data_IF_752949963572
#
_entry.id   IF_752949963572
#
_cell.length_a   1.000
_cell.length_b   1.000
_cell.length_c   1.000
_cell.angle_alpha   90.00
_cell.angle_beta   90.00
_cell.angle_gamma   90.00
#
_symmetry.space_group_name_H-M   'P 1'
#
loop_
_entity.id
_entity.type
_entity.pdbx_description
1 polymer ?
#
# COMPACT_ATOMS: atom_id res chain seq x y z
N UNK A 1 3.10 -0.84 -43.43
CA UNK A 1 3.91 0.07 -42.78
C UNK A 1 3.71 0.32 -41.18
N UNK A 2 4.74 -0.11 -40.39
CA UNK A 2 4.16 -0.74 -38.86
C UNK A 2 4.86 0.28 -38.16
N UNK A 3 4.34 1.68 -37.74
CA UNK A 3 4.32 2.65 -36.77
C UNK A 3 5.53 2.29 -35.98
N UNK A 4 6.39 2.73 -35.60
CA UNK A 4 7.83 2.14 -34.18
C UNK A 4 6.94 2.76 -33.54
N UNK A 5 6.05 3.76 -33.30
CA UNK A 5 5.34 4.58 -32.03
C UNK A 5 4.30 3.71 -31.31
N UNK A 6 3.53 2.77 -31.91
CA UNK A 6 2.67 1.78 -31.38
C UNK A 6 3.51 0.24 -30.78
N UNK A 7 4.75 0.31 -30.87
CA UNK A 7 5.17 -0.70 -30.23
C UNK A 7 5.50 -0.89 -28.99
N UNK A 8 5.41 0.34 -28.05
CA UNK A 8 5.65 0.37 -26.99
C UNK A 8 3.98 0.30 -26.34
N UNK A 9 3.37 0.64 -26.95
CA UNK A 9 1.70 1.04 -26.99
C UNK A 9 1.05 -0.33 -26.34
N UNK A 10 1.24 -1.19 -27.50
CA UNK A 10 1.44 -2.77 -27.54
C UNK A 10 1.52 -3.61 -26.31
N UNK A 11 2.98 -3.57 -26.16
CA UNK A 11 3.27 -4.02 -24.71
C UNK A 11 2.48 -3.71 -23.33
N UNK A 12 2.34 -2.56 -23.69
CA UNK A 12 1.70 -1.87 -22.04
C UNK A 12 0.17 -2.42 -22.56
N UNK A 13 -0.68 -2.28 -23.27
CA UNK A 13 -1.77 -2.90 -23.81
C UNK A 13 -1.89 -4.59 -23.00
N UNK A 14 -1.24 -5.46 -23.76
CA UNK A 14 -0.93 -6.92 -23.18
C UNK A 14 -0.44 -6.99 -21.87
N UNK A 15 0.44 -5.87 -21.32
CA UNK A 15 0.81 -6.00 -19.94
C UNK A 15 -0.81 -5.96 -18.76
N UNK A 16 -1.32 -4.75 -19.42
CA UNK A 16 -2.94 -4.58 -18.68
C UNK A 16 -3.58 -5.44 -18.70
N UNK A 17 -3.91 -6.41 -20.04
CA UNK A 17 -4.95 -7.07 -19.92
C UNK A 17 -4.51 -8.43 -19.50
N UNK A 18 -2.97 -9.15 -19.29
CA UNK A 18 -3.11 -9.99 -18.45
C UNK A 18 -2.83 -9.71 -16.61
N UNK A 19 -2.91 -8.13 -16.62
CA UNK A 19 -3.17 -8.26 -15.07
C UNK A 19 -4.53 -8.40 -14.89
N UNK A 20 -5.75 -7.94 -15.86
CA UNK A 20 -6.80 -8.14 -15.52
C UNK A 20 -6.98 -9.80 -15.42
N UNK A 21 -6.66 -10.42 -16.30
CA UNK A 21 -7.07 -11.84 -16.14
C UNK A 21 -6.30 -12.36 -15.14
N UNK A 22 -4.94 -12.23 -14.38
CA UNK A 22 -4.71 -12.81 -13.41
C UNK A 22 -5.42 -11.96 -12.06
N UNK A 23 -5.82 -10.69 -12.28
CA UNK A 23 -7.12 -10.26 -11.11
C UNK A 23 -8.01 -10.94 -11.04
N UNK A 24 -8.82 -11.61 -12.00
CA UNK A 24 -10.28 -12.30 -11.63
C UNK A 24 -9.67 -13.69 -11.19
N UNK A 25 -8.62 -14.07 -11.45
CA UNK A 25 -8.32 -15.27 -10.94
C UNK A 25 -7.63 -15.40 -9.79
N UNK A 26 -6.48 -15.20 -9.62
CA UNK A 26 -6.34 -15.19 -8.45
C UNK A 26 -6.41 -13.72 -7.13
N UNK A 27 -6.28 -12.34 -7.98
CA UNK A 27 -6.42 -11.51 -7.27
C UNK A 27 -5.16 -10.55 -7.01
N UNK A 28 -4.82 -9.80 -6.05
CA UNK A 28 -3.30 -8.68 -5.93
C UNK A 28 -3.86 -8.75 -4.48
N UNK A 29 -2.77 -8.85 -3.87
CA UNK A 29 -2.30 -8.31 -2.26
C UNK A 29 -1.01 -7.35 -2.15
N UNK A 30 -1.20 -6.72 -1.64
CA UNK A 30 -0.46 -5.66 -1.18
C UNK A 30 0.03 -5.50 0.39
N UNK A 31 0.87 -5.96 0.93
CA UNK A 31 1.21 -5.92 2.56
C UNK A 31 1.73 -4.82 3.17
N UNK A 32 1.25 -3.89 3.84
CA UNK A 32 1.87 -2.77 4.54
C UNK A 32 2.18 -3.59 6.34
N UNK A 33 3.36 -2.47 6.10
CA UNK A 33 3.77 -2.76 7.88
C UNK A 33 3.72 -1.37 8.56
N UNK A 34 3.48 -1.43 9.85
CA UNK A 34 3.21 0.20 10.62
C UNK A 34 4.63 -0.52 11.82
N UNK A 35 5.95 0.44 11.53
CA UNK A 35 6.73 0.69 12.29
C UNK A 35 7.06 1.57 13.16
N UNK A 36 6.56 1.52 14.82
CA UNK A 36 6.80 2.53 15.37
C UNK A 36 6.05 2.09 16.59
N UNK A 37 6.34 2.59 18.26
CA UNK A 37 5.79 2.26 19.43
C UNK A 37 4.33 3.41 19.10
N UNK A 38 3.63 2.63 19.75
CA UNK A 38 1.83 2.91 19.71
C UNK A 38 1.22 2.98 18.14
N UNK A 39 1.72 2.85 17.28
CA UNK A 39 1.38 2.21 15.94
C UNK A 39 0.52 1.43 15.88
N UNK A 40 -1.00 1.43 15.10
CA UNK A 40 -1.83 0.53 15.39
C UNK A 40 -2.74 0.62 14.00
N UNK A 41 -3.23 -0.32 13.76
CA UNK A 41 -4.24 -0.42 12.46
C UNK A 41 -5.41 -1.07 13.53
N UNK A 42 -6.73 -0.59 12.62
CA UNK A 42 -7.69 -1.04 13.50
C UNK A 42 -9.07 -0.99 12.34
N UNK A 43 -9.79 -2.54 11.95
CA UNK A 43 -10.81 -2.17 11.13
C UNK A 43 -11.85 -1.94 12.35
N UNK A 44 -12.62 -0.62 11.78
CA UNK A 44 -13.95 -0.41 12.24
C UNK A 44 -15.36 -0.39 11.19
N UNK A 45 -15.56 -1.81 11.00
CA UNK A 45 -16.60 -2.27 10.13
C UNK A 45 -15.91 -2.53 8.30
N UNK A 46 -16.24 -1.06 7.97
CA UNK A 46 -15.46 -1.40 6.36
C UNK A 46 -14.55 -0.49 6.60
N UNK A 47 -14.49 0.69 7.55
CA UNK A 47 -13.14 1.55 7.36
C UNK A 47 -12.15 1.43 8.27
N UNK A 48 -10.78 1.74 7.74
CA UNK A 48 -9.49 1.13 8.39
C UNK A 48 -9.29 2.83 8.77
N UNK A 49 -9.43 2.22 10.57
CA UNK A 49 -8.65 3.23 11.58
C UNK A 49 -7.55 3.41 11.78
N UNK A 50 -6.97 4.04 12.15
CA UNK A 50 -5.32 4.38 12.06
C UNK A 50 -4.53 5.29 12.70
N UNK A 51 -4.04 5.08 14.56
CA UNK A 51 -3.41 5.17 14.76
C UNK A 51 -2.21 5.49 14.70
N UNK A 52 -1.60 6.34 14.08
CA UNK A 52 -0.10 7.09 13.15
C UNK A 52 0.53 8.05 14.85
N UNK A 53 0.61 8.29 15.78
CA UNK A 53 0.80 9.26 16.53
C UNK A 53 0.38 10.69 16.13
N UNK A 54 -0.69 10.88 15.58
CA UNK A 54 -1.51 12.24 14.97
C UNK A 54 -2.27 12.30 16.65
N UNK A 55 -2.65 13.71 17.06
CA UNK A 55 -3.90 13.82 17.81
C UNK A 55 -5.07 13.08 18.06
N UNK A 56 -5.50 12.89 16.62
CA UNK A 56 -6.73 12.60 16.59
C UNK A 56 -6.53 11.45 15.39
N UNK A 57 -7.37 10.60 15.57
CA UNK A 57 -7.13 8.76 14.70
C UNK A 57 -7.54 9.29 13.41
N UNK A 58 -6.90 8.75 12.28
CA UNK A 58 -6.92 8.54 10.68
C UNK A 58 -8.12 7.93 10.53
N UNK A 59 -9.05 8.17 9.85
CA UNK A 59 -10.03 7.59 9.62
C UNK A 59 -10.02 7.08 7.72
N UNK A 60 -9.85 5.87 7.51
CA UNK A 60 -9.59 5.50 6.19
C UNK A 60 -10.80 5.07 5.07
N UNK A 61 -11.49 5.60 4.44
CA UNK A 61 -13.23 4.77 3.86
C UNK A 61 -12.39 3.84 2.58
N UNK A 62 -12.73 2.51 3.12
CA UNK A 62 -11.87 1.61 1.83
C UNK A 62 -13.05 1.97 0.66
N UNK A 63 -12.07 2.06 -0.30
CA UNK A 63 -13.00 2.10 -2.00
C UNK A 63 -13.97 0.87 -2.16
N UNK A 64 -14.67 1.00 -2.49
CA UNK A 64 -15.45 0.22 -3.23
C UNK A 64 -14.69 -1.14 -4.09
N UNK A 65 -14.47 -2.21 -4.01
CA UNK A 65 -13.97 -3.49 -5.06
C UNK A 65 -12.58 -4.05 -4.25
N UNK A 66 -12.49 -3.02 -3.08
CA UNK A 66 -11.25 -3.76 -2.12
C UNK A 66 -11.39 -4.37 -0.75
N UNK A 67 -10.64 -4.65 -0.43
CA UNK A 67 -10.56 -6.00 1.03
C UNK A 67 -9.57 -5.15 1.72
N UNK A 68 -10.05 -4.64 2.52
CA UNK A 68 -8.11 -4.37 3.84
C UNK A 68 -9.07 -5.14 4.98
N UNK A 69 -7.66 -5.64 5.52
CA UNK A 69 -7.64 -6.77 6.43
C UNK A 69 -6.32 -6.39 6.95
N UNK A 70 -6.36 -6.41 8.66
CA UNK A 70 -5.56 -5.99 9.84
C UNK A 70 -5.32 -7.61 10.43
N UNK A 71 -4.38 -8.61 9.88
CA UNK A 71 -4.62 -9.65 10.77
C UNK A 71 -3.44 -9.56 11.90
N UNK A 72 -2.77 -8.65 12.34
CA UNK A 72 -1.95 -7.87 13.58
C UNK A 72 -2.48 -6.61 13.50
N UNK A 73 -2.69 -6.06 14.80
CA UNK A 73 -2.65 -4.96 15.00
C UNK A 73 -1.24 -4.04 13.90
N UNK A 74 -0.63 -4.79 13.78
CA UNK A 74 0.76 -3.63 13.21
C UNK A 74 1.11 -4.13 11.38
N UNK A 75 0.10 -4.88 10.80
CA UNK A 75 0.02 -5.32 9.62
C UNK A 75 -1.22 -4.88 8.98
N UNK A 76 -1.12 -4.62 7.36
CA UNK A 76 -2.33 -3.70 6.74
C UNK A 76 -2.62 -4.73 5.58
N UNK A 77 -3.06 -5.76 5.12
CA UNK A 77 -3.40 -6.53 3.59
C UNK A 77 -4.71 -5.40 3.00
N UNK A 78 -3.92 -5.05 2.49
CA UNK A 78 -5.02 -4.75 1.20
C UNK A 78 -5.13 -5.43 -0.59
N UNK A 79 -6.14 -5.94 -0.30
CA UNK A 79 -6.80 -6.97 -1.26
C UNK A 79 -7.80 -6.52 -2.46
N UNK A 80 -7.30 -6.97 -3.40
CA UNK A 80 -8.68 -6.73 -4.47
C UNK A 80 -8.26 -7.23 -5.91
N UNK A 81 -9.22 -7.04 -6.52
CA UNK A 81 -9.47 -7.49 -8.04
C UNK A 81 -8.45 -7.03 -9.40
N UNK A 82 -8.18 -5.20 -8.57
CA UNK A 82 -7.83 -3.87 -9.68
C UNK A 82 -6.43 -4.09 -9.21
N UNK A 83 -5.28 -3.89 -9.96
CA UNK A 83 -3.93 -3.73 -9.49
C UNK A 83 -3.41 -2.41 -9.30
N UNK A 84 -4.05 -2.28 -9.94
CA UNK A 84 -3.81 -0.23 -9.83
C UNK A 84 -4.65 -0.26 -8.51
N UNK A 85 -5.81 -0.18 -8.25
CA UNK A 85 -6.42 0.58 -7.30
C UNK A 85 -6.26 -0.01 -5.88
N UNK A 86 -5.19 -1.56 -5.87
CA UNK A 86 -4.70 -1.60 -4.54
C UNK A 86 -3.57 -0.94 -4.68
N UNK A 87 -2.61 -0.87 -5.28
CA UNK A 87 -1.68 -0.30 -4.83
C UNK A 87 -1.62 1.64 -4.93
N UNK A 88 -2.69 1.81 -5.34
CA UNK A 88 -3.51 3.15 -5.08
C UNK A 88 -3.77 3.32 -3.76
N UNK A 89 -4.52 2.29 -3.59
CA UNK A 89 -4.83 2.51 -1.60
C UNK A 89 -3.73 1.98 -0.82
N UNK A 90 -3.19 1.32 -1.70
CA UNK A 90 -1.90 1.01 -0.47
C UNK A 90 -1.18 1.98 -0.37
N UNK A 91 -0.86 3.17 -1.33
CA UNK A 91 -0.04 4.68 -1.30
C UNK A 91 -0.26 5.09 -0.78
N UNK A 92 -1.82 5.56 -1.15
CA UNK A 92 -2.67 6.59 0.09
C UNK A 92 -2.54 6.20 1.56
N UNK A 93 -2.47 4.95 1.88
CA UNK A 93 -2.63 4.44 3.33
C UNK A 93 -0.66 4.98 3.94
N UNK A 94 -0.15 4.54 2.85
CA UNK A 94 1.71 4.62 2.73
C UNK A 94 1.94 6.41 3.05
N UNK A 95 1.24 7.07 2.41
CA UNK A 95 1.17 8.86 2.20
C UNK A 95 0.72 9.60 3.73
N UNK A 96 -0.09 8.87 4.36
CA UNK A 96 -0.18 9.99 6.05
C UNK A 96 0.96 9.79 7.15
N UNK A 97 1.88 8.53 7.20
CA UNK A 97 3.17 8.98 7.35
C UNK A 97 4.45 7.60 6.86
N UNK A 98 4.77 8.80 5.93
CA UNK A 98 6.11 7.93 5.04
C UNK A 98 7.07 7.29 6.04
N UNK A 99 8.10 6.56 5.88
CA UNK A 99 9.13 5.83 6.69
C UNK A 99 10.20 7.19 6.70
N UNK A 100 10.31 7.38 8.15
CA UNK A 100 11.30 8.00 8.63
C UNK A 100 12.53 7.58 8.15
N UNK A 101 13.61 8.75 7.32
CA UNK A 101 14.62 8.14 7.01
C UNK A 101 16.06 7.78 8.51
N UNK A 102 15.81 7.88 9.58
CA UNK A 102 16.59 7.73 11.00
C UNK A 102 16.18 6.56 11.38
N UNK A 103 14.96 6.41 12.09
CA UNK A 103 14.25 4.93 12.35
C UNK A 103 13.75 3.92 12.17
N UNK A 104 13.59 4.65 10.83
CA UNK A 104 11.95 3.65 9.81
C UNK A 104 11.02 3.93 9.98
N UNK A 105 10.25 4.65 11.18
CA UNK A 105 9.36 5.21 11.57
C UNK A 105 8.35 5.52 10.93
N UNK A 106 7.19 4.35 10.63
CA UNK A 106 6.04 5.11 9.75
C UNK A 106 5.30 3.93 9.25
N UNK A 107 4.67 4.00 8.03
CA UNK A 107 3.80 3.36 7.61
C UNK A 107 5.30 2.66 6.03
N UNK A 108 5.57 0.92 6.24
CA UNK A 108 6.18 0.77 5.10
C UNK A 108 5.67 -0.36 4.27
N UNK A 109 6.09 -0.57 2.97
CA UNK A 109 5.53 -2.03 2.08
C UNK A 109 6.87 -3.16 2.99
N UNK A 110 5.48 -4.70 3.03
CA UNK A 110 6.46 -5.44 3.75
C UNK A 110 7.56 -5.39 2.84
N UNK A 111 9.04 -5.85 3.06
CA UNK A 111 9.93 -6.03 2.94
C UNK A 111 10.82 -4.76 2.13
N UNK A 112 10.44 -3.70 2.28
CA UNK A 112 10.80 -2.59 1.57
C UNK A 112 12.33 -1.89 2.57
N UNK A 113 13.07 -1.70 1.56
CA UNK A 113 14.58 -1.41 2.45
C UNK A 113 14.44 0.07 2.03
N UNK A 114 14.61 0.93 3.75
CA UNK A 114 14.77 1.98 4.26
C UNK A 114 16.10 2.37 4.20
N UNK A 115 16.76 3.41 3.40
CA UNK A 115 17.54 3.85 3.10
C UNK A 115 17.74 4.73 4.82
N UNK A 116 19.33 4.27 5.44
CA UNK A 116 18.76 5.16 7.21
C UNK A 116 20.01 5.76 6.92
N UNK A 117 19.83 7.39 7.47
CA UNK A 117 20.83 8.47 7.59
C UNK A 117 21.18 7.77 8.55
N UNK A 118 22.29 7.92 9.45
CA UNK A 118 23.12 7.90 11.02
C UNK A 118 22.39 9.11 11.37
N UNK A 119 22.05 8.80 12.25
CA UNK A 119 21.28 10.02 13.59
C UNK A 119 23.14 10.54 14.18
N UNK A 120 23.27 12.06 14.60
CA UNK A 120 24.19 12.28 15.76
C UNK A 120 23.82 12.00 16.78
N UNK A 121 24.71 10.74 17.25
CA UNK A 121 24.75 10.34 19.10
C UNK A 121 25.02 11.78 19.64
N UNK A 122 23.83 11.84 20.71
CA UNK A 122 23.89 13.16 21.42
C UNK A 122 25.21 12.40 22.34
#
# INVERSE_FOLDING_TARGET
TVDASLIPLTGTLRAILANMVKGVSEGFERKLELVGVGYRAAMQGKDLNLSLGFSHPVLFNTPEGITITTPTQTEILVAGADKQRVGEVAAKIRGFRPPEPYKGKGVKYAGEVIIRKEAKKA
#
